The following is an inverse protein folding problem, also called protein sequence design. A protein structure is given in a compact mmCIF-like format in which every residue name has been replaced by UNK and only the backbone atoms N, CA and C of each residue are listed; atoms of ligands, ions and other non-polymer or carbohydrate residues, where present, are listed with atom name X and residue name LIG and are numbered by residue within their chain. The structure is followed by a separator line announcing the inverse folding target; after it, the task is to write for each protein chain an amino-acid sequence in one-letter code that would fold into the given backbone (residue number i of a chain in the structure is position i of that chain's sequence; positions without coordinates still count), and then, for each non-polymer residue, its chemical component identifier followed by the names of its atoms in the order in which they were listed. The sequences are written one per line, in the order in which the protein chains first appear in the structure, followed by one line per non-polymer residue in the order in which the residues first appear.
data_IF_627345478551
#
_entry.id   IF_627345478551
#
_cell.length_a   1.000
_cell.length_b   1.000
_cell.length_c   1.000
_cell.angle_alpha   90.00
_cell.angle_beta   90.00
_cell.angle_gamma   90.00
#
_symmetry.space_group_name_H-M   'P 1'
#
loop_
_entity.id
_entity.type
_entity.pdbx_description
1 polymer ?
#
# COMPACT_ATOMS: atom_id res chain seq x y z
N UNK A 1 24.67 53.19 51.32
CA UNK A 1 25.14 52.91 50.11
C UNK A 1 24.31 51.41 49.80
N UNK A 2 23.31 51.40 48.83
CA UNK A 2 22.63 50.81 48.40
C UNK A 2 21.39 49.39 48.92
N UNK A 3 20.38 50.22 49.43
CA UNK A 3 18.88 49.59 48.30
C UNK A 3 18.67 48.44 47.44
N UNK A 4 17.96 48.05 47.82
CA UNK A 4 17.42 46.77 47.36
C UNK A 4 16.15 47.25 46.78
N UNK A 5 15.87 47.03 45.04
CA UNK A 5 14.61 47.10 44.33
C UNK A 5 14.48 45.74 43.85
N UNK A 6 12.98 45.54 43.73
CA UNK A 6 12.67 43.88 43.04
C UNK A 6 12.79 43.79 41.87
N UNK A 7 12.08 42.58 41.39
CA UNK A 7 11.81 41.59 40.50
C UNK A 7 10.84 42.67 39.23
N UNK A 8 11.24 42.24 37.91
CA UNK A 8 10.13 41.10 37.49
C UNK A 8 10.49 41.40 35.80
N UNK A 9 10.86 40.13 34.96
CA UNK A 9 11.02 40.77 33.45
C UNK A 9 11.45 39.06 32.65
N UNK A 10 10.57 38.25 32.40
CA UNK A 10 10.31 37.45 31.40
C UNK A 10 11.24 37.50 30.31
N UNK A 11 11.59 37.09 29.61
CA UNK A 11 12.05 36.97 28.19
C UNK A 11 12.80 34.92 27.67
N UNK A 12 11.81 34.45 27.38
CA UNK A 12 12.11 33.30 26.97
C UNK A 12 12.95 33.27 25.84
N UNK A 13 13.68 32.13 25.62
CA UNK A 13 14.54 31.82 23.98
C UNK A 13 15.18 30.52 24.61
N UNK A 14 14.05 29.92 23.20
CA UNK A 14 14.95 28.68 22.78
C UNK A 14 15.50 27.59 23.06
N UNK A 15 14.99 26.45 24.58
CA UNK A 15 15.06 25.11 24.57
C UNK A 15 15.21 24.06 22.89
N UNK A 16 16.41 23.96 21.92
CA UNK A 16 16.46 23.11 21.10
C UNK A 16 15.41 22.10 20.82
N UNK A 17 15.15 22.01 19.83
CA UNK A 17 14.42 20.92 18.55
C UNK A 17 15.04 19.86 19.03
N UNK A 18 14.58 18.81 20.00
CA UNK A 18 15.16 17.54 20.37
C UNK A 18 14.86 16.89 18.67
N UNK A 19 15.20 16.04 18.32
CA UNK A 19 15.50 14.98 17.05
C UNK A 19 14.97 13.86 17.47
N UNK A 20 14.18 13.00 17.10
CA UNK A 20 13.44 11.75 16.41
C UNK A 20 14.00 10.86 16.82
N UNK A 21 14.61 10.42 17.95
CA UNK A 21 15.55 9.19 17.86
C UNK A 21 15.48 7.81 18.49
N UNK A 22 13.53 8.18 19.27
CA UNK A 22 13.44 6.94 19.59
C UNK A 22 12.76 5.90 19.06
N UNK A 23 12.41 5.44 17.80
CA UNK A 23 12.25 4.35 17.57
C UNK A 23 13.48 3.35 17.46
N UNK A 24 14.03 2.30 18.25
CA UNK A 24 14.72 1.11 18.57
C UNK A 24 14.72 0.62 17.65
N UNK A 25 15.58 0.38 16.85
CA UNK A 25 15.97 -0.36 15.42
C UNK A 25 16.96 -1.64 15.83
N UNK A 26 15.96 -3.11 16.21
CA UNK A 26 16.51 -4.06 15.95
C UNK A 26 16.88 -4.39 14.85
N UNK A 27 18.06 -5.34 14.93
CA UNK A 27 19.17 -5.49 14.51
C UNK A 27 18.82 -5.97 13.01
N UNK A 28 19.53 -5.23 11.92
CA UNK A 28 19.31 -5.21 10.46
C UNK A 28 20.75 -6.21 9.77
N UNK A 29 21.03 -6.89 10.76
CA UNK A 29 22.04 -8.04 10.60
C UNK A 29 21.65 -9.08 10.07
N UNK A 30 20.65 -9.51 10.06
CA UNK A 30 20.19 -10.85 9.30
C UNK A 30 19.35 -10.67 8.17
N UNK A 31 19.56 -9.59 7.43
CA UNK A 31 19.05 -9.13 5.84
C UNK A 31 20.05 -9.81 4.75
N UNK A 32 21.18 -10.13 5.18
CA UNK A 32 21.87 -10.73 3.70
C UNK A 32 22.26 -11.96 3.39
N UNK A 33 20.46 -12.55 3.04
CA UNK A 33 19.96 -14.14 2.39
C UNK A 33 20.00 -13.57 0.79
N UNK A 34 21.02 -14.45 0.31
CA UNK A 34 20.68 -14.57 -1.39
C UNK A 34 19.39 -14.81 -1.68
N UNK A 35 18.52 -15.73 -0.97
CA UNK A 35 17.71 -16.15 -1.70
C UNK A 35 16.02 -15.98 -1.90
N UNK A 36 15.90 -14.89 -0.53
CA UNK A 36 14.97 -14.41 0.15
C UNK A 36 15.30 -13.53 0.86
N UNK A 37 14.79 -12.10 0.72
CA UNK A 37 14.98 -11.24 1.70
C UNK A 37 13.88 -12.01 3.58
N UNK A 38 14.65 -11.90 4.46
CA UNK A 38 13.94 -12.16 5.56
C UNK A 38 13.27 -11.45 6.42
N UNK A 39 12.90 -10.87 5.73
CA UNK A 39 11.78 -9.81 6.08
C UNK A 39 10.37 -9.73 6.03
N UNK A 40 9.71 -10.40 6.76
CA UNK A 40 8.14 -10.52 6.93
C UNK A 40 7.70 -9.30 6.35
N UNK A 41 7.57 -8.36 7.12
CA UNK A 41 6.80 -7.07 7.53
C UNK A 41 8.06 -5.62 7.65
N UNK A 42 7.57 -4.89 7.03
CA UNK A 42 8.94 -3.70 7.17
C UNK A 42 8.13 -2.55 7.86
N UNK A 43 8.21 -1.77 8.41
CA UNK A 43 7.58 -0.26 8.64
C UNK A 43 9.44 0.28 8.87
N UNK A 44 8.82 2.04 8.28
CA UNK A 44 9.87 2.87 8.12
C UNK A 44 8.64 4.27 7.88
N UNK A 45 9.02 5.65 7.82
CA UNK A 45 8.20 6.65 7.92
C UNK A 45 8.13 6.48 6.84
N UNK A 46 7.12 7.53 5.95
CA UNK A 46 6.43 7.31 4.58
C UNK A 46 7.89 8.32 4.15
N UNK A 47 8.23 8.95 4.47
CA UNK A 47 8.89 10.26 3.90
C UNK A 47 10.47 9.75 3.73
N UNK A 48 10.91 8.23 4.88
CA UNK A 48 12.50 7.67 4.31
C UNK A 48 11.86 6.57 3.21
N UNK A 49 10.63 6.28 2.91
CA UNK A 49 10.26 5.65 1.95
C UNK A 49 10.19 6.46 0.29
N UNK A 50 9.77 7.24 0.58
CA UNK A 50 9.61 8.02 -0.97
C UNK A 50 11.64 8.68 -1.14
N UNK A 51 12.17 9.04 0.08
CA UNK A 51 13.76 9.62 -0.78
C UNK A 51 14.91 7.98 -0.89
N UNK A 52 14.29 6.58 -0.61
CA UNK A 52 14.91 5.81 -0.65
C UNK A 52 14.80 4.83 -2.04
N UNK A 53 13.26 5.47 -2.01
CA UNK A 53 12.43 4.54 -3.39
C UNK A 53 11.89 6.11 -4.35
N UNK A 54 12.54 6.93 -5.11
CA UNK A 54 11.73 7.65 -5.68
C UNK A 54 10.68 7.66 -6.39
N UNK A 55 11.14 6.29 -7.12
CA UNK A 55 10.88 5.58 -8.53
C UNK A 55 9.37 5.22 -8.58
N UNK A 56 9.32 4.71 -6.99
CA UNK A 56 7.87 4.17 -6.86
C UNK A 56 6.85 5.17 -6.33
N UNK A 57 7.46 5.99 -5.37
CA UNK A 57 6.95 6.68 -4.49
C UNK A 57 7.03 8.43 -4.83
N UNK A 58 6.27 8.85 -4.93
CA UNK A 58 6.32 10.97 -5.27
C UNK A 58 5.06 11.41 -4.41
N UNK A 59 5.37 12.45 -3.91
CA UNK A 59 4.64 13.35 -3.97
C UNK A 59 4.24 14.61 -4.94
N UNK A 60 3.12 14.62 -5.54
CA UNK A 60 2.90 15.85 -6.56
C UNK A 60 1.73 17.01 -6.22
N UNK A 61 2.22 17.77 -5.50
CA UNK A 61 1.28 18.62 -4.77
C UNK A 61 0.51 17.87 -3.86
N UNK A 62 -0.76 17.67 -4.01
CA UNK A 62 -1.69 17.00 -3.36
C UNK A 62 -1.70 15.94 -3.24
N UNK A 63 -1.16 15.07 -4.70
CA UNK A 63 -1.13 13.83 -4.77
C UNK A 63 -0.30 12.68 -4.37
N UNK A 64 -0.55 11.29 -3.57
CA UNK A 64 0.64 10.29 -3.26
C UNK A 64 0.39 9.20 -4.74
N UNK A 65 1.54 9.65 -5.25
CA UNK A 65 1.45 8.78 -6.61
C UNK A 65 1.96 7.58 -6.46
N UNK A 66 1.79 5.99 -6.46
CA UNK A 66 2.38 4.72 -6.29
C UNK A 66 2.93 4.47 -7.73
N UNK A 67 3.83 4.00 -8.27
CA UNK A 67 4.38 4.25 -9.76
C UNK A 67 4.21 2.20 -9.13
N UNK A 68 3.42 1.72 -10.01
CA UNK A 68 3.41 0.22 -9.80
C UNK A 68 3.50 -0.53 -11.34
N UNK A 69 3.68 0.13 -12.20
CA UNK A 69 3.96 -0.80 -13.98
C UNK A 69 5.23 -1.53 -14.18
N UNK A 70 6.78 -0.90 -13.53
CA UNK A 70 7.61 -2.07 -13.98
C UNK A 70 8.49 -2.39 -12.29
N UNK A 71 7.03 -2.66 -11.06
CA UNK A 71 7.59 -3.52 -9.77
C UNK A 71 6.99 -2.10 -8.81
N UNK A 72 7.52 -2.07 -7.40
CA UNK A 72 7.14 -1.29 -6.63
C UNK A 72 6.05 -2.21 -5.89
N UNK A 73 4.95 -1.51 -5.44
CA UNK A 73 4.23 -1.67 -3.92
C UNK A 73 2.58 -2.12 -4.76
N UNK A 74 1.79 -2.73 -4.69
CA UNK A 74 0.66 -2.68 -4.07
C UNK A 74 0.28 -2.08 -3.24
N UNK A 75 -0.27 -0.21 -3.43
CA UNK A 75 -0.71 0.55 -2.23
C UNK A 75 -2.06 0.00 -1.85
N UNK A 76 -2.61 -0.54 -0.52
CA UNK A 76 -3.99 -0.88 -0.50
C UNK A 76 -4.70 0.75 0.45
N UNK A 77 -5.39 1.06 -0.63
CA UNK A 77 -6.29 2.48 0.15
C UNK A 77 -7.66 2.86 -0.64
N UNK A 78 -8.57 3.73 0.08
CA UNK A 78 -10.16 4.43 -0.67
C UNK A 78 -9.86 5.30 -1.31
N UNK A 79 -8.32 5.78 -1.99
CA UNK A 79 -7.98 7.33 -2.89
C UNK A 79 -7.84 8.45 -1.85
N UNK A 80 -7.98 8.28 -0.63
CA UNK A 80 -7.24 9.34 0.14
C UNK A 80 -6.49 9.32 1.48
N UNK A 81 -5.75 9.51 1.47
CA UNK A 81 -4.67 9.67 3.28
C UNK A 81 -4.76 10.31 4.01
N UNK A 82 -4.27 10.61 5.03
CA UNK A 82 -3.80 11.49 5.82
C UNK A 82 -2.25 11.26 6.02
N UNK A 83 -1.42 12.41 5.58
CA UNK A 83 0.52 12.54 6.12
C UNK A 83 1.03 13.81 6.47
N UNK A 84 0.99 13.27 8.23
CA UNK A 84 1.71 13.76 8.58
C UNK A 84 0.47 14.65 9.28
N UNK A 85 -0.79 14.40 9.22
CA UNK A 85 -2.25 15.26 9.68
C UNK A 85 -2.72 16.03 8.61
N UNK A 86 -2.16 16.29 7.23
CA UNK A 86 -2.56 16.53 6.55
C UNK A 86 -3.35 15.83 5.47
N UNK A 87 -4.60 16.42 4.28
CA UNK A 87 -4.90 15.60 3.52
C UNK A 87 -4.64 14.93 2.06
N UNK A 88 -4.12 13.71 1.60
CA UNK A 88 -3.79 13.58 0.52
C UNK A 88 -4.43 12.72 0.01
N UNK A 89 -4.81 13.03 -1.86
CA UNK A 89 -4.99 11.80 -2.55
C UNK A 89 -4.12 10.98 -2.74
N UNK A 90 -4.68 9.95 -3.26
CA UNK A 90 -3.42 8.71 -3.36
C UNK A 90 -4.11 7.98 -4.92
N UNK A 91 -3.12 8.05 -6.07
CA UNK A 91 -2.83 7.77 -7.37
C UNK A 91 -2.69 6.22 -7.49
N UNK A 92 -3.27 5.40 -8.14
CA UNK A 92 -2.35 4.10 -8.44
C UNK A 92 -2.60 2.88 -7.31
N UNK A 93 -3.57 2.77 -6.49
CA UNK A 93 -3.68 2.25 -5.47
C UNK A 93 -4.57 1.17 -6.03
N UNK A 94 -4.97 0.35 -5.03
CA UNK A 94 -5.82 -1.32 -5.27
C UNK A 94 -6.92 -0.45 -3.84
N UNK A 95 -8.16 -0.82 -4.34
CA UNK A 95 -9.16 -0.42 -3.13
C UNK A 95 -9.14 -2.07 -2.10
N UNK A 96 -9.32 -1.39 -1.00
CA UNK A 96 -9.54 -2.55 0.31
C UNK A 96 -10.90 -3.13 0.14
N UNK A 97 -11.65 -2.57 -0.65
CA UNK A 97 -12.78 -3.74 -0.60
C UNK A 97 -13.15 -3.78 -1.90
N UNK A 98 -13.07 -4.89 -2.52
CA UNK A 98 -12.64 -4.90 -3.89
C UNK A 98 -14.34 -6.51 -4.17
N UNK A 99 -15.19 -6.05 -5.19
CA UNK A 99 -16.18 -6.88 -5.87
C UNK A 99 -15.89 -8.10 -6.92
N UNK A 100 -16.05 -8.88 -6.94
CA UNK A 100 -15.25 -10.30 -7.62
C UNK A 100 -16.40 -10.57 -8.19
N UNK A 101 -16.73 -11.00 -9.55
CA UNK A 101 -18.19 -11.69 -9.98
C UNK A 101 -17.70 -12.75 -11.27
N UNK A 102 -16.46 -13.60 -11.07
CA UNK A 102 -16.42 -14.41 -11.78
C UNK A 102 -14.92 -15.09 -11.49
N UNK A 103 -14.79 -16.42 -11.41
CA UNK A 103 -13.93 -17.11 -11.47
C UNK A 103 -12.12 -16.48 -11.84
N UNK A 104 -12.27 -15.96 -13.12
CA UNK A 104 -11.25 -15.50 -13.75
C UNK A 104 -11.14 -14.07 -13.31
N UNK A 105 -11.74 -13.13 -12.30
CA UNK A 105 -11.57 -12.11 -11.26
C UNK A 105 -11.31 -12.69 -10.26
N UNK A 106 -11.95 -13.63 -9.48
CA UNK A 106 -10.60 -13.78 -8.47
C UNK A 106 -9.54 -14.11 -8.76
N UNK A 107 -9.23 -15.42 -9.80
CA UNK A 107 -7.59 -15.47 -10.20
C UNK A 107 -6.67 -14.27 -10.57
N UNK A 108 -7.40 -13.38 -11.29
CA UNK A 108 -6.70 -12.07 -11.39
C UNK A 108 -6.41 -11.26 -10.53
N UNK A 109 -7.34 -11.42 -9.77
CA UNK A 109 -6.82 -10.27 -8.65
C UNK A 109 -5.85 -11.19 -7.43
N UNK A 110 -5.96 -12.49 -7.11
CA UNK A 110 -5.02 -13.20 -6.44
C UNK A 110 -3.46 -13.06 -7.00
N UNK A 111 -4.01 -12.89 -8.58
CA UNK A 111 -2.22 -13.22 -9.09
C UNK A 111 -1.90 -11.44 -8.93
N UNK A 112 -2.58 -10.48 -8.98
CA UNK A 112 -2.27 -8.90 -8.89
C UNK A 112 -2.05 -8.85 -7.20
N UNK A 113 -2.64 -8.96 -6.68
CA UNK A 113 -2.50 -8.57 -5.09
C UNK A 113 -1.13 -9.58 -4.18
N UNK A 114 -0.52 -10.89 -5.07
CA UNK A 114 0.71 -11.18 -4.50
C UNK A 114 2.04 -11.33 -5.87
N UNK A 115 1.59 -10.45 -6.35
CA UNK A 115 2.89 -10.25 -7.62
C UNK A 115 3.82 -9.50 -6.82
N UNK A 116 3.62 -8.05 -5.59
CA UNK A 116 4.12 -7.18 -5.57
C UNK A 116 4.04 -7.17 -4.09
N UNK A 117 4.76 -6.97 -3.12
CA UNK A 117 5.10 -6.28 -1.49
C UNK A 117 3.26 -5.04 -1.64
N UNK A 118 2.53 -5.64 -0.50
CA UNK A 118 1.59 -4.63 -0.41
C UNK A 118 2.41 -3.55 0.82
N UNK A 119 1.59 -2.34 0.64
CA UNK A 119 2.18 -1.32 1.16
C UNK A 119 0.78 -0.62 1.62
N UNK A 120 0.73 -0.27 2.94
CA UNK A 120 -0.04 -0.04 3.92
C UNK A 120 0.30 1.84 4.44
N UNK A 121 -0.71 2.38 4.52
CA UNK A 121 -0.11 4.00 5.28
C UNK A 121 -0.74 4.00 6.65
N UNK A 122 -0.35 3.97 7.69
CA UNK A 122 -0.62 4.01 9.02
C UNK A 122 -0.14 5.32 9.74
N UNK A 123 -0.73 5.76 10.22
CA UNK A 123 -0.70 7.15 11.23
C UNK A 123 -0.98 6.69 12.51
N UNK A 124 -0.07 6.79 13.55
CA UNK A 124 0.64 6.70 14.32
C UNK A 124 1.11 8.02 15.43
N UNK A 125 0.51 7.78 16.54
CA UNK A 125 1.00 9.30 17.43
C UNK A 125 1.28 8.53 19.03
N UNK A 126 2.59 9.01 19.49
CA UNK A 126 3.06 9.10 20.61
C UNK A 126 2.18 8.65 21.48
N UNK A 127 2.18 8.03 22.42
CA UNK A 127 1.25 7.63 23.67
C UNK A 127 0.64 9.29 24.71
N UNK A 128 2.07 9.72 24.62
CA UNK A 128 1.80 11.25 25.60
C UNK A 128 2.09 11.90 24.80
N UNK A 129 1.82 12.73 23.61
CA UNK A 129 1.72 13.82 22.46
C UNK A 129 0.51 14.12 22.66
N UNK A 130 0.23 15.55 22.25
CA UNK A 130 -0.35 16.14 22.28
C UNK A 130 -1.32 15.58 20.63
N UNK A 131 -2.42 15.78 19.84
CA UNK A 131 -2.75 15.15 18.43
C UNK A 131 -1.97 15.73 17.06
N UNK A 132 -1.29 16.76 17.65
CA UNK A 132 -0.71 17.52 16.29
C UNK A 132 0.66 16.83 15.88
N UNK A 133 0.84 15.29 16.81
CA UNK A 133 2.39 15.09 16.60
C UNK A 133 1.76 13.72 15.50
N UNK A 134 0.74 13.69 15.18
CA UNK A 134 0.43 12.15 14.41
C UNK A 134 1.65 12.01 13.05
N UNK A 135 2.16 11.06 12.92
CA UNK A 135 3.00 10.30 11.78
C UNK A 135 2.46 9.54 11.18
N UNK A 136 3.25 10.17 9.55
CA UNK A 136 2.68 8.84 8.87
C UNK A 136 4.14 7.60 8.24
N UNK A 137 3.72 6.46 8.78
CA UNK A 137 4.37 5.17 8.61
C UNK A 137 4.03 4.83 7.59
N UNK A 138 5.04 3.74 6.77
CA UNK A 138 5.20 3.14 5.63
C UNK A 138 4.60 1.64 6.27
N UNK A 139 3.94 0.53 6.45
CA UNK A 139 4.08 -0.74 6.44
C UNK A 139 3.93 -1.38 5.16
N UNK A 140 4.91 -1.85 4.97
CA UNK A 140 5.57 -3.27 3.91
C UNK A 140 5.02 -4.43 4.16
N UNK A 141 4.45 -5.34 3.90
CA UNK A 141 4.13 -6.26 3.36
C UNK A 141 4.43 -7.70 2.43
N UNK A 142 5.82 -8.62 2.72
CA UNK A 142 6.43 -8.98 1.85
C UNK A 142 6.00 -10.07 1.29
N UNK A 143 5.16 -10.12 0.38
CA UNK A 143 4.20 -11.35 -0.22
C UNK A 143 5.17 -12.24 -0.54
N UNK A 144 6.19 -11.87 -0.94
CA UNK A 144 7.45 -12.69 -1.37
C UNK A 144 8.19 -14.05 -0.46
N UNK A 145 7.48 -13.47 0.91
CA UNK A 145 7.96 -14.18 2.31
C UNK A 145 7.36 -15.40 2.55
N UNK A 146 7.99 -16.44 2.10
CA UNK A 146 6.96 -17.84 1.93
C UNK A 146 6.28 -18.05 3.17
N UNK A 147 6.44 -17.38 4.73
CA UNK A 147 5.17 -17.69 5.95
C UNK A 147 3.97 -16.47 5.41
N UNK A 148 4.59 -15.51 4.81
CA UNK A 148 3.41 -14.76 4.89
C UNK A 148 2.61 -15.09 3.35
N UNK A 149 3.50 -14.89 2.45
CA UNK A 149 2.56 -15.59 1.29
C UNK A 149 1.52 -17.13 1.70
N UNK A 150 2.18 -17.84 2.19
CA UNK A 150 1.47 -19.27 2.83
C UNK A 150 -0.16 -18.56 3.46
N UNK A 151 0.29 -17.31 4.34
CA UNK A 151 -1.01 -17.14 5.05
C UNK A 151 -1.94 -16.62 3.81
N UNK A 152 -2.00 -15.80 2.88
CA UNK A 152 -2.33 -15.25 1.89
C UNK A 152 -3.00 -16.16 1.20
N UNK A 153 -2.30 -17.12 0.41
CA UNK A 153 -2.70 -18.20 -0.34
C UNK A 153 -3.40 -19.31 0.33
N UNK A 154 -3.38 -19.21 1.96
CA UNK A 154 -4.22 -20.80 2.31
C UNK A 154 -5.18 -19.73 2.72
N UNK A 155 -5.53 -18.43 3.32
CA UNK A 155 -6.70 -17.82 3.33
C UNK A 155 -7.90 -17.87 2.22
N UNK A 156 -7.06 -17.76 1.25
CA UNK A 156 -7.79 -17.89 -0.81
C UNK A 156 -8.25 -19.22 -1.10
N UNK A 157 -7.38 -20.40 -0.90
CA UNK A 157 -7.06 -21.46 -0.99
C UNK A 157 -8.49 -22.05 0.09
N UNK A 158 -8.65 -21.59 1.14
CA UNK A 158 -9.58 -22.18 1.90
C UNK A 158 -11.71 -21.29 1.32
N UNK A 159 -11.45 -20.51 0.63
CA UNK A 159 -12.70 -19.84 -0.05
C UNK A 159 -13.22 -20.86 -1.28
N UNK A 160 -11.68 -21.34 -2.14
CA UNK A 160 -12.73 -22.27 -3.34
C UNK A 160 -13.02 -23.60 -2.96
N UNK A 161 -12.94 -24.21 -1.35
CA UNK A 161 -13.13 -25.41 -0.96
C UNK A 161 -14.86 -25.13 -0.90
N UNK A 162 -15.18 -23.98 -0.60
CA UNK A 162 -16.41 -24.06 -0.09
C UNK A 162 -17.83 -23.23 -1.26
N UNK A 163 -17.20 -22.96 -2.35
CA UNK A 163 -18.05 -22.17 -3.25
C UNK A 163 -18.97 -22.46 -4.30
N UNK A 164 -19.79 -23.96 -3.76
CA UNK A 164 -20.83 -24.30 -4.76
C UNK A 164 -22.10 -23.26 -4.02
N UNK A 165 -22.15 -22.66 -4.62
CA UNK A 165 -23.62 -21.43 -4.39
C UNK A 165 -23.49 -20.48 -3.43
N UNK A 166 -22.70 -20.31 -2.74
CA UNK A 166 -23.02 -18.69 -1.67
C UNK A 166 -21.94 -17.92 -2.33
N UNK A 167 -22.36 -16.58 -1.92
CA UNK A 167 -21.96 -15.09 -1.87
C UNK A 167 -20.78 -15.49 -0.36
N UNK A 168 -19.92 -14.95 -1.11
CA UNK A 168 -18.19 -15.07 0.14
C UNK A 168 -17.65 -13.75 0.11
N UNK A 169 -17.06 -13.50 2.02
CA UNK A 169 -16.62 -12.31 1.83
C UNK A 169 -15.37 -12.36 2.42
N UNK A 170 -14.05 -12.47 2.01
CA UNK A 170 -12.59 -12.73 2.61
C UNK A 170 -12.46 -11.94 3.31
N UNK A 171 -11.51 -11.28 4.40
CA UNK A 171 -10.82 -10.26 5.31
C UNK A 171 -9.95 -10.72 5.38
N UNK A 172 -8.86 -9.75 4.91
CA UNK A 172 -7.24 -10.33 5.43
C UNK A 172 -7.33 -9.15 6.78
N UNK A 173 -6.88 -9.32 7.85
CA UNK A 173 -7.05 -8.28 8.72
C UNK A 173 -5.12 -8.39 9.45
N UNK A 174 -4.34 -7.37 9.84
CA UNK A 174 -3.76 -6.91 10.27
C UNK A 174 -3.07 -6.04 10.82
N UNK A 175 -4.39 -5.53 11.37
CA UNK A 175 -4.59 -4.74 13.23
C UNK A 175 -3.87 -5.32 13.95
N UNK A 176 -3.95 -6.61 14.49
CA UNK A 176 -3.75 -7.10 15.84
C UNK A 176 -2.15 -6.78 16.12
N UNK A 177 -1.32 -7.04 14.87
CA UNK A 177 0.44 -7.38 14.90
C UNK A 177 0.59 -5.79 14.69
N UNK A 178 -0.08 -4.73 14.25
CA UNK A 178 0.56 -3.69 14.30
C UNK A 178 0.39 -2.80 15.00
N UNK A 179 -1.24 -2.99 15.63
CA UNK A 179 -1.34 -2.57 17.12
C UNK A 179 -0.33 -2.66 18.57
N UNK A 180 0.40 -4.53 18.62
CA UNK A 180 0.84 -5.15 19.57
C UNK A 180 2.22 -4.61 19.03
N UNK A 181 2.64 -4.04 18.04
CA UNK A 181 4.27 -3.53 17.66
C UNK A 181 4.68 -2.23 17.96
N UNK A 182 3.64 -1.05 17.79
CA UNK A 182 3.18 -0.23 18.15
C UNK A 182 3.13 0.22 19.05
N UNK A 183 2.08 -0.66 20.29
CA UNK A 183 2.25 -0.52 21.47
C UNK A 183 3.54 -0.82 22.43
N UNK A 184 4.15 -1.82 21.75
CA UNK A 184 5.84 -1.93 21.85
C UNK A 184 6.73 -0.42 21.95
N UNK A 185 6.37 0.26 20.88
CA UNK A 185 7.13 1.48 20.91
C UNK A 185 6.58 2.80 21.52
N UNK A 186 5.46 2.31 22.26
CA UNK A 186 5.05 3.49 22.86
C UNK A 186 4.28 4.52 21.58
N UNK A 187 3.98 3.99 20.68
CA UNK A 187 2.71 4.67 19.55
C UNK A 187 1.41 3.69 19.61
N UNK A 188 0.68 4.77 19.32
CA UNK A 188 -0.87 4.42 19.04
C UNK A 188 -1.35 4.28 17.68
N UNK A 189 -2.31 3.60 17.55
CA UNK A 189 -2.74 3.81 15.78
C UNK A 189 -4.20 4.61 15.78
N UNK A 190 -3.93 5.61 14.90
CA UNK A 190 -4.78 7.01 15.00
C UNK A 190 -5.95 6.51 14.38
N UNK A 191 -5.77 5.56 13.35
CA UNK A 191 -6.60 5.15 11.80
C UNK A 191 -6.90 3.39 12.60
N UNK A 192 -8.56 3.36 12.72
CA UNK A 192 -9.24 2.47 13.19
C UNK A 192 -9.10 1.26 12.20
N UNK A 193 -9.16 1.55 11.11
CA UNK A 193 -9.38 1.16 10.01
C UNK A 193 -9.36 0.76 8.48
N UNK A 194 -7.63 1.28 8.45
CA UNK A 194 -6.75 1.63 7.45
C UNK A 194 -6.17 -0.01 7.38
N UNK A 195 -5.84 -1.41 7.96
CA UNK A 195 -5.13 -2.48 8.23
C UNK A 195 -6.06 -3.67 7.79
N UNK A 196 -6.92 -3.65 7.14
CA UNK A 196 -7.69 -4.71 6.62
C UNK A 196 -8.09 -4.23 5.16
N UNK A 197 -8.18 -5.56 4.52
CA UNK A 197 -8.75 -5.40 3.23
C UNK A 197 -9.50 -6.81 3.03
N UNK A 198 -10.74 -6.14 1.78
CA UNK A 198 -11.61 -7.48 2.32
C UNK A 198 -11.89 -7.81 0.21
N UNK A 199 -12.12 -8.98 -0.08
CA UNK A 199 -12.74 -9.41 -1.27
C UNK A 199 -14.30 -9.68 -1.15
N UNK A 200 -15.50 -9.29 -1.74
CA UNK A 200 -16.60 -10.19 -2.09
C UNK A 200 -16.52 -10.64 -3.37
N UNK A 201 -16.83 -12.04 -3.22
CA UNK A 201 -17.20 -13.27 -4.26
C UNK A 201 -19.01 -12.99 -4.69
N UNK A 202 -19.40 -12.56 -5.69
CA UNK A 202 -20.83 -12.27 -5.79
C UNK A 202 -20.99 -12.89 -7.40
N UNK A 203 -22.01 -14.75 -7.80
CA UNK A 203 -22.08 -15.00 -8.41
C UNK A 203 -22.95 -14.38 -8.87
N UNK A 204 -22.73 -13.45 -10.20
CA UNK A 204 -23.86 -13.16 -10.84
C UNK A 204 -25.33 -14.91 -11.83
N UNK A 205 -25.45 -15.35 -10.84
CA UNK A 205 -26.25 -16.50 -11.84
C UNK A 205 -27.97 -16.30 -10.97
N UNK A 206 -28.47 -16.14 -11.82
CA UNK A 206 -30.35 -16.54 -12.82
C UNK A 206 -30.90 -16.98 -11.00
N UNK A 207 -30.89 -16.92 -10.53
CA UNK A 207 -31.58 -17.86 -9.30
C UNK A 207 -31.60 -17.29 -8.32
N UNK A 208 -33.00 -17.06 -8.01
CA UNK A 208 -33.23 -16.06 -6.57
C UNK A 208 -32.82 -16.95 -5.13
N UNK A 209 -32.81 -18.31 -5.29
CA UNK A 209 -32.03 -19.40 -4.20
C UNK A 209 -30.92 -19.24 -3.79
N UNK A 210 -29.89 -18.11 -4.02
CA UNK A 210 -28.46 -18.17 -3.60
C UNK A 210 -28.46 -17.18 -2.86
N UNK A 211 -29.64 -15.85 -3.12
CA UNK A 211 -29.76 -15.34 -1.99
C UNK A 211 -30.49 -15.61 -0.04
N UNK A 212 -31.05 -17.11 -0.39
CA UNK A 212 -31.39 -17.94 0.68
C UNK A 212 -30.14 -18.43 1.60
N UNK A 213 -29.13 -18.30 1.17
CA UNK A 213 -27.64 -19.15 1.41
C UNK A 213 -27.41 -18.69 2.66
N UNK A 214 -27.66 -16.95 2.42
CA UNK A 214 -26.42 -15.99 2.88
C UNK A 214 -25.05 -15.78 2.58
N UNK A 215 -24.83 -14.35 2.97
CA UNK A 215 -23.12 -14.33 2.75
C UNK A 215 -22.28 -14.96 4.01
N UNK A 216 -21.49 -15.48 3.59
CA UNK A 216 -20.56 -16.51 4.00
C UNK A 216 -19.05 -15.30 4.67
N UNK A 217 -19.15 -14.58 5.53
CA UNK A 217 -17.84 -14.16 6.08
C UNK A 217 -16.67 -14.22 6.89
N UNK A 218 -15.40 -14.51 6.22
CA UNK A 218 -14.32 -15.31 6.84
C UNK A 218 -13.08 -14.27 6.81
N UNK A 219 -12.82 -14.19 8.15
CA UNK A 219 -11.39 -13.44 8.58
C UNK A 219 -9.92 -13.97 8.48
N UNK A 220 -9.04 -13.70 8.23
CA UNK A 220 -7.77 -14.35 8.26
C UNK A 220 -6.95 -13.30 8.70
N UNK A 221 -6.44 -13.58 9.93
CA UNK A 221 -5.36 -12.82 10.68
C UNK A 221 -4.36 -13.29 10.33
N UNK A 222 -3.71 -12.01 9.62
CA UNK A 222 -2.43 -11.94 9.10
C UNK A 222 -1.26 -11.89 10.46
N UNK A 223 -0.71 -12.52 10.68
CA UNK A 223 1.07 -12.31 11.31
C UNK A 223 2.09 -12.53 10.91
N UNK A 224 2.88 -11.81 11.20
CA UNK A 224 4.60 -11.45 11.15
C UNK A 224 5.16 -10.48 11.90
N UNK A 225 6.64 -10.96 11.84
CA UNK A 225 7.77 -10.17 12.34
C UNK A 225 7.90 -9.08 12.07
N UNK A 226 7.55 -8.00 12.63
CA UNK A 226 7.62 -6.24 12.38
C UNK A 226 9.26 -6.07 12.22
N UNK A 227 9.99 -5.74 11.18
CA UNK A 227 11.16 -5.19 11.77
C UNK A 227 10.97 -3.64 11.11
N UNK A 228 11.87 -3.33 12.11
CA UNK A 228 11.65 -1.40 11.69
C UNK A 228 13.23 -1.18 10.49
N UNK A 229 12.37 -0.65 9.46
CA UNK A 229 13.32 -0.43 8.45
C UNK A 229 13.92 1.54 8.74
N UNK A 230 13.35 1.87 9.92
CA UNK A 230 14.12 3.26 9.84
C UNK A 230 15.48 3.37 10.69
N UNK A 231 16.51 4.00 9.72
CA UNK A 231 17.58 4.57 10.01
C UNK A 231 18.07 5.84 9.44
N UNK A 232 18.87 6.36 10.14
CA UNK A 232 19.50 7.68 9.95
C UNK A 232 21.13 7.65 9.66
N UNK A 233 20.93 6.72 9.20
CA UNK A 233 22.98 6.71 9.28
C UNK A 233 22.81 5.99 7.54
N UNK A 234 23.64 7.03 7.00
CA UNK A 234 24.03 6.49 5.51
C UNK A 234 24.18 4.60 5.05
N UNK A 235 25.07 4.54 5.83
CA UNK A 235 25.56 2.99 5.29
C UNK A 235 24.66 2.12 5.58
N UNK A 236 23.55 2.44 6.67
CA UNK A 236 21.98 1.48 7.04
C UNK A 236 21.20 2.04 5.84
N UNK A 237 21.24 3.03 5.58
CA UNK A 237 20.10 3.53 4.41
C UNK A 237 20.21 2.92 2.99
N UNK A 238 21.62 2.58 2.94
CA UNK A 238 21.77 1.95 1.59
C UNK A 238 21.37 0.27 1.84
N UNK A 239 21.87 -0.12 2.54
CA UNK A 239 21.06 -1.86 2.90
C UNK A 239 19.86 -1.59 3.27
N UNK A 240 19.05 -1.08 3.68
CA UNK A 240 17.55 -0.79 3.60
C UNK A 240 17.16 -0.71 2.01
N UNK A 241 17.58 -0.26 1.32
CA UNK A 241 17.23 0.73 -0.28
C UNK A 241 17.47 -0.86 -0.60
N UNK A 242 18.77 -1.46 -0.75
CA UNK A 242 18.72 -2.95 -1.11
C UNK A 242 17.99 -3.87 -1.05
N UNK A 243 17.78 -3.92 0.47
CA UNK A 243 16.31 -4.70 0.51
C UNK A 243 15.18 -4.50 0.35
N UNK A 244 14.56 -3.38 0.13
CA UNK A 244 13.57 -2.49 -0.64
C UNK A 244 13.53 -3.36 -1.94
N UNK A 245 14.96 -2.52 -2.64
CA UNK A 245 14.76 -2.76 -4.27
C UNK A 245 14.66 -4.31 -4.53
N UNK A 246 15.03 -5.11 -3.81
CA UNK A 246 15.08 -6.67 -4.27
C UNK A 246 13.29 -7.08 -3.78
N UNK A 247 12.70 -6.60 -2.91
CA UNK A 247 11.54 -6.75 -2.83
C UNK A 247 10.08 -6.73 -3.65
N UNK A 248 10.99 -5.23 -4.26
CA UNK A 248 9.78 -4.36 -5.31
C UNK A 248 10.68 -4.79 -6.37
N UNK A 249 11.46 -5.42 -6.98
CA UNK A 249 11.74 -6.02 -8.01
C UNK A 249 10.85 -6.94 -9.14
N UNK A 250 10.61 -6.61 -10.19
CA UNK A 250 9.41 -7.25 -11.06
C UNK A 250 9.74 -8.44 -10.67
N UNK A 251 8.52 -9.53 -10.45
CA UNK A 251 8.57 -11.08 -11.15
C UNK A 251 9.04 -11.31 -12.48
N UNK A 252 10.15 -11.58 -12.77
CA UNK A 252 10.32 -12.06 -13.81
C UNK A 252 9.83 -13.73 -14.27
N UNK A 253 8.50 -13.37 -14.78
CA UNK A 253 7.89 -15.38 -14.98
C UNK A 253 9.19 -15.20 -16.59
N UNK A 254 9.85 -16.67 -15.88
CA UNK A 254 10.77 -16.90 -17.29
C UNK A 254 9.64 -17.89 -18.08
N UNK A 255 8.77 -17.36 -19.26
CA UNK A 255 7.41 -17.98 -19.43
C UNK A 255 6.61 -16.98 -20.11
N UNK A 256 6.66 -16.55 -21.72
CA UNK A 256 5.49 -15.96 -22.16
C UNK A 256 5.41 -14.46 -21.98
N UNK A 257 5.83 -14.00 -23.06
CA UNK A 257 5.94 -12.32 -23.72
C UNK A 257 4.04 -12.62 -24.22
N UNK A 258 3.66 -11.59 -22.98
CA UNK A 258 2.77 -10.80 -23.29
C UNK A 258 2.82 -9.61 -22.21
N UNK A 259 2.82 -8.42 -23.12
CA UNK A 259 2.64 -7.23 -22.56
C UNK A 259 1.34 -7.24 -21.81
N UNK A 260 1.09 -7.36 -20.32
CA UNK A 260 0.27 -7.78 -19.39
C UNK A 260 -0.72 -5.71 -18.88
N UNK A 261 -2.21 -5.70 -19.60
CA UNK A 261 -2.39 -4.52 -18.65
C UNK A 261 -2.04 -4.31 -17.15
N UNK A 262 -1.77 -3.21 -17.19
CA UNK A 262 -2.07 -2.59 -15.71
C UNK A 262 -3.19 -3.37 -15.03
N UNK A 263 -3.01 -3.81 -13.62
CA UNK A 263 -3.76 -4.55 -13.08
C UNK A 263 -5.41 -3.62 -12.67
N UNK A 264 -6.26 -4.31 -13.43
CA UNK A 264 -7.66 -3.85 -14.01
C UNK A 264 -8.11 -3.40 -11.86
N UNK A 265 -8.02 -3.75 -10.82
CA UNK A 265 -7.99 -3.14 -9.71
C UNK A 265 -7.16 -1.67 -9.45
N UNK A 266 -6.12 -1.53 -10.53
CA UNK A 266 -5.20 0.06 -9.93
C UNK A 266 -6.14 1.25 -10.07
N UNK A 267 -6.74 1.40 -9.37
CA UNK A 267 -7.48 2.69 -9.83
C UNK A 267 -6.39 3.99 -9.85
N UNK A 268 -6.70 4.75 -11.17
CA UNK A 268 -6.41 6.09 -11.93
C UNK A 268 -7.44 7.16 -11.00
N UNK A 269 -6.98 8.01 -10.11
CA UNK A 269 -7.69 9.31 -10.13
C UNK A 269 -7.09 10.18 -10.90
N UNK A 270 -7.56 10.45 -12.58
CA UNK A 270 -7.25 11.51 -12.82
C UNK A 270 -8.67 12.00 -13.79
N UNK A 271 -8.92 12.91 -12.75
CA UNK A 271 -10.47 13.76 -13.39
C UNK A 271 -10.13 14.10 -14.35
N UNK A 272 -11.51 13.90 -15.36
CA UNK A 272 -11.71 14.61 -16.65
C UNK A 272 -10.63 14.45 -17.89
N UNK A 273 -10.49 13.45 -18.92
CA UNK A 273 -10.98 14.56 -20.21
C UNK A 273 -11.11 13.26 -21.44
N UNK A 274 -12.52 13.29 -21.51
CA UNK A 274 -12.89 12.70 -23.10
C UNK A 274 -11.79 12.93 -23.77
N UNK A 275 -11.29 11.66 -24.30
CA UNK A 275 -10.47 11.76 -25.59
C UNK A 275 -11.67 11.86 -27.27
N UNK A 276 -12.13 12.89 -27.28
CA UNK A 276 -13.02 13.07 -28.71
C UNK A 276 -11.49 12.32 -29.47
N UNK A 277 -12.44 11.77 -30.17
CA UNK A 277 -11.45 11.01 -31.57
C UNK A 277 -11.18 12.06 -32.77
N UNK A 278 -10.46 13.02 -32.35
CA UNK A 278 -9.66 13.50 -33.86
C UNK A 278 -9.73 12.84 -34.63
N UNK A 279 -10.26 12.59 -36.02
CA UNK A 279 -9.83 12.23 -37.03
C UNK A 279 -10.07 13.51 -38.28
N UNK A 280 -8.41 13.02 -38.07
CA UNK A 280 -8.11 14.38 -39.49
C UNK A 280 -7.51 14.39 -39.93
N UNK A 281 -7.18 14.01 -41.48
CA UNK A 281 -6.20 13.86 -42.71
C UNK A 281 -4.87 12.74 -42.81
N UNK A 282 -5.40 12.01 -43.89
CA UNK A 282 -4.37 12.43 -45.08
C UNK A 282 -5.13 12.49 -46.73
N UNK A 283 -5.18 13.36 -47.01
CA UNK A 283 -5.56 13.32 -48.73
C UNK A 283 -4.56 12.72 -49.25
N UNK A 284 -5.35 12.04 -50.35
CA UNK A 284 -4.84 11.54 -51.45
C UNK A 284 -5.85 11.84 -53.00
N UNK A 285 -5.34 12.41 -53.81
CA UNK A 285 -5.87 12.99 -54.99
C UNK A 285 -6.06 12.08 -56.13
N UNK A 286 -6.69 12.43 -56.95
CA UNK A 286 -6.90 12.42 -58.24
C UNK A 286 -7.48 11.17 -58.77
N UNK A 287 -8.63 10.78 -59.67
CA UNK A 287 -9.33 10.93 -60.44
C UNK A 287 -9.88 9.76 -61.52
N UNK A 288 -10.49 9.15 -62.19
CA UNK A 288 -10.80 8.99 -63.44
C UNK A 288 -12.20 8.45 -63.03
N UNK A 289 -13.14 9.61 -63.81
CA UNK A 289 -14.69 8.87 -64.48
C UNK A 289 -14.51 7.84 -65.60
N UNK A 290 -15.65 7.26 -65.62
CA UNK A 290 -16.42 7.31 -66.82
C UNK A 290 -17.83 7.20 -66.96
N UNK A 291 -18.07 8.03 -68.56
CA UNK A 291 -19.21 8.22 -68.51
C UNK A 291 -20.28 6.67 -69.48
N UNK A 292 -21.55 6.71 -69.29
CA UNK A 292 -22.33 6.36 -69.95
C UNK A 292 -22.35 4.70 -69.99
N UNK A 293 -23.16 4.18 -69.70
CA UNK A 293 -24.55 3.72 -70.70
C UNK A 293 -25.74 3.45 -70.48
#
# INVERSE_FOLDING_TARGET
MATSKPTDGSLGRLDSVKSISSIRTTLLNDLVSKTTPNCEVGVLSLKLLMQLLPEYLQLQGNTLICNNQHGGFNLFSNGTCSIDGEPYNINNYIQRKVELKSHFDYKDYRESILSKPMLFLINAKKMNNNPASEKTFALIVNTRHPEIKAQFEGGMNNVISSVFGENYQLQFDLKNMVAQYLESQNFVLTEKDGLSFCFTFKMDVFLDIFYLFGLSKKTCQVNGNITSLHCTKPEKQETVKMLLAKITTPLIKLGGSTDRKPSLYSLNVSDEYSFEACTDYFPETSSVSPLTS
#
